data_IF_020852533905
#
_entry.id   IF_020852533905
#
_cell.length_a   1.000
_cell.length_b   1.000
_cell.length_c   1.000
_cell.angle_alpha   90.00
_cell.angle_beta   90.00
_cell.angle_gamma   90.00
#
_symmetry.space_group_name_H-M   'P 1'
#
loop_
_entity.id
_entity.type
_entity.pdbx_description
1 polymer ?
#
# COMPACT_ATOMS: atom_id res chain seq x y z
N UNK A 1 -13.29 5.92 -11.40
CA UNK A 1 -13.22 6.36 -10.41
C UNK A 1 -13.85 7.66 -10.08
N UNK A 2 -13.97 7.93 -8.99
CA UNK A 2 -14.88 8.37 -8.39
C UNK A 2 -14.74 9.90 -7.17
N UNK A 3 -13.75 10.47 -7.85
CA UNK A 3 -13.52 11.66 -7.04
C UNK A 3 -13.37 13.05 -7.72
N UNK A 4 -12.72 14.11 -7.16
CA UNK A 4 -13.24 15.38 -7.56
C UNK A 4 -11.72 16.46 -8.01
N UNK A 5 -10.65 15.66 -7.15
CA UNK A 5 -9.39 16.78 -7.05
C UNK A 5 -8.31 15.43 -7.08
N UNK A 6 -7.38 16.69 -8.17
CA UNK A 6 -6.18 15.65 -8.61
C UNK A 6 -4.71 16.27 -8.02
N UNK A 7 -3.61 16.26 -7.86
CA UNK A 7 -2.70 17.12 -7.43
C UNK A 7 -2.11 18.17 -7.68
N UNK A 8 -2.05 19.01 -7.68
CA UNK A 8 -1.45 20.35 -8.22
C UNK A 8 0.03 20.39 -8.71
N UNK A 9 -0.10 20.28 -10.13
CA UNK A 9 1.53 20.48 -10.58
C UNK A 9 2.23 21.12 -10.44
N UNK A 10 2.46 22.04 -9.65
CA UNK A 10 3.17 23.07 -8.92
C UNK A 10 3.81 22.77 -8.06
N UNK A 11 3.41 21.38 -7.20
CA UNK A 11 3.75 21.34 -6.01
C UNK A 11 4.60 19.45 -6.15
N UNK A 12 4.74 18.89 -7.72
CA UNK A 12 4.76 17.83 -7.96
C UNK A 12 6.61 17.49 -8.15
N UNK A 13 7.02 18.38 -8.69
CA UNK A 13 8.81 18.07 -8.35
C UNK A 13 9.08 18.48 -6.88
N UNK A 14 8.18 19.37 -6.40
CA UNK A 14 8.91 19.15 -5.00
C UNK A 14 8.41 17.78 -4.33
N UNK A 15 7.46 17.24 -4.34
CA UNK A 15 7.23 16.10 -4.20
C UNK A 15 8.13 14.64 -4.33
N UNK A 16 8.42 14.74 -5.73
CA UNK A 16 9.86 13.80 -6.30
C UNK A 16 10.86 14.23 -5.84
N UNK A 17 11.43 15.35 -5.63
CA UNK A 17 12.86 15.52 -4.75
C UNK A 17 12.94 15.37 -3.81
N UNK A 18 11.36 15.28 -2.85
CA UNK A 18 11.91 14.62 -1.29
C UNK A 18 11.38 13.05 -1.48
N UNK A 19 11.32 12.28 -2.34
CA UNK A 19 11.01 11.12 -2.59
C UNK A 19 10.07 10.03 -2.92
N UNK A 20 9.11 10.89 -3.24
CA UNK A 20 7.72 10.37 -3.84
C UNK A 20 8.41 9.66 -5.39
N UNK A 21 7.62 8.72 -5.59
CA UNK A 21 7.80 8.24 -7.18
C UNK A 21 6.36 8.48 -7.61
N UNK A 22 6.08 9.08 -8.95
CA UNK A 22 4.65 9.16 -9.87
C UNK A 22 4.94 7.55 -10.70
N UNK A 23 4.36 6.84 -10.16
CA UNK A 23 4.07 5.44 -10.68
C UNK A 23 3.45 4.80 -12.23
N UNK A 24 2.00 5.77 -11.91
CA UNK A 24 1.01 5.72 -12.77
C UNK A 24 0.46 7.42 -13.33
N UNK A 25 0.38 7.94 -14.13
CA UNK A 25 -0.60 9.35 -15.05
C UNK A 25 -1.82 8.53 -15.66
N UNK A 26 -2.84 9.64 -15.91
CA UNK A 26 -3.69 9.35 -16.80
C UNK A 26 -3.45 9.22 -17.92
N UNK A 27 -4.04 8.83 -18.93
CA UNK A 27 -4.03 8.59 -20.43
C UNK A 27 -3.25 9.52 -21.12
N UNK A 28 -3.67 10.71 -21.30
CA UNK A 28 -3.35 11.70 -21.47
C UNK A 28 -2.11 12.77 -20.73
N UNK A 29 -1.20 11.77 -19.60
CA UNK A 29 -0.09 12.43 -18.74
C UNK A 29 -0.22 13.40 -17.79
N UNK A 30 -1.32 14.10 -18.06
CA UNK A 30 -1.56 15.51 -16.83
C UNK A 30 -1.89 14.76 -15.24
N UNK A 31 -2.64 13.72 -15.35
CA UNK A 31 -2.76 13.67 -13.64
C UNK A 31 -2.11 12.45 -13.34
N UNK A 32 -1.59 12.43 -11.80
CA UNK A 32 -1.33 11.60 -11.13
C UNK A 32 -2.21 10.78 -10.57
N UNK A 33 -1.94 9.58 -11.40
CA UNK A 33 -2.91 8.17 -10.78
C UNK A 33 -2.29 7.37 -9.38
N UNK A 34 -1.15 7.43 -9.46
CA UNK A 34 -0.59 6.23 -9.22
C UNK A 34 0.91 6.88 -8.30
N UNK A 35 1.34 6.91 -6.94
CA UNK A 35 2.50 6.60 -6.52
C UNK A 35 2.72 5.66 -5.57
N UNK A 36 4.74 6.05 -5.36
CA UNK A 36 4.87 5.03 -4.76
C UNK A 36 6.27 5.74 -3.68
N UNK A 37 6.95 4.81 -2.56
CA UNK A 37 7.09 5.90 -1.74
C UNK A 37 8.43 4.76 -1.37
N UNK A 38 9.57 4.54 -2.45
CA UNK A 38 11.18 3.84 -1.89
C UNK A 38 11.24 3.23 -1.16
N UNK A 39 11.64 3.95 0.16
CA UNK A 39 12.05 3.88 1.26
C UNK A 39 11.36 3.77 2.54
N UNK A 40 9.94 3.09 2.15
CA UNK A 40 9.07 2.15 2.50
C UNK A 40 8.97 0.87 2.71
N UNK A 41 9.03 -0.24 3.11
CA UNK A 41 8.85 -1.69 2.83
C UNK A 41 7.84 -1.64 1.86
N UNK A 42 6.41 -1.29 1.87
CA UNK A 42 5.76 -1.18 0.93
C UNK A 42 4.63 0.21 0.78
N UNK A 43 4.49 0.77 0.48
CA UNK A 43 4.15 2.34 0.30
C UNK A 43 3.19 2.14 -1.62
N UNK A 44 2.16 2.05 -1.77
CA UNK A 44 1.68 2.80 -2.83
C UNK A 44 0.10 3.15 -2.70
N UNK A 45 0.27 4.30 -3.65
CA UNK A 45 -1.03 5.05 -3.53
C UNK A 45 -1.81 4.83 -4.42
N UNK A 46 -2.70 4.75 -5.12
CA UNK A 46 -3.66 5.12 -6.37
C UNK A 46 -5.12 5.66 -6.14
N UNK A 47 -5.54 6.14 -7.02
CA UNK A 47 -6.43 7.35 -6.62
C UNK A 47 -8.07 6.88 -7.49
N UNK A 48 -7.48 5.35 -8.52
CA UNK A 48 -8.58 4.82 -8.89
C UNK A 48 -9.04 3.54 -7.60
N UNK A 49 -10.10 2.20 -8.09
CA UNK A 49 -10.97 2.19 -7.49
C UNK A 49 -10.56 0.37 -7.75
N UNK A 50 -9.50 0.08 -6.76
CA UNK A 50 -8.46 -1.61 -6.88
C UNK A 50 -9.84 -2.77 -6.71
N UNK A 51 -10.60 -1.93 -5.80
CA UNK A 51 -11.97 -2.98 -5.08
C UNK A 51 -12.39 -3.24 -6.02
N UNK A 52 -13.40 -2.95 -6.85
CA UNK A 52 -14.50 -2.87 -7.68
C UNK A 52 -13.93 -4.00 -8.81
N UNK A 53 -12.23 -4.21 -9.16
CA UNK A 53 -11.67 -5.74 -9.92
C UNK A 53 -11.37 -6.28 -9.41
N UNK A 54 -11.20 -6.59 -8.29
CA UNK A 54 -10.97 -7.67 -7.65
C UNK A 54 -12.02 -8.86 -6.95
N UNK A 55 -11.62 -10.02 -7.07
CA UNK A 55 -12.93 -11.03 -6.87
C UNK A 55 -12.32 -12.25 -6.52
N UNK A 56 -13.06 -13.10 -5.92
CA UNK A 56 -12.65 -13.85 -4.67
C UNK A 56 -11.72 -15.30 -5.29
N UNK A 57 -11.57 -15.51 -6.69
CA UNK A 57 -11.15 -16.36 -7.74
C UNK A 57 -9.73 -15.52 -8.31
N UNK A 58 -9.62 -14.35 -8.44
CA UNK A 58 -8.96 -13.39 -8.47
C UNK A 58 -8.69 -11.93 -8.28
N UNK A 59 -7.84 -12.32 -6.96
CA UNK A 59 -8.17 -10.99 -6.10
C UNK A 59 -6.79 -9.70 -6.89
N UNK A 60 -7.28 -8.58 -6.71
CA UNK A 60 -6.64 -7.27 -7.49
C UNK A 60 -4.91 -8.05 -6.85
N UNK A 61 -3.77 -7.74 -7.55
CA UNK A 61 -2.76 -7.67 -6.87
C UNK A 61 -2.10 -6.46 -6.02
N UNK A 62 -2.47 -5.44 -6.29
CA UNK A 62 -2.22 -4.67 -4.84
C UNK A 62 -2.61 -5.56 -3.71
N UNK A 63 -3.88 -5.92 -3.18
CA UNK A 63 -4.53 -6.23 -2.02
C UNK A 63 -3.15 -7.55 -1.60
N UNK A 64 -2.95 -8.50 -2.72
CA UNK A 64 -1.87 -9.27 -2.65
C UNK A 64 -0.67 -8.94 -1.98
N UNK A 65 -0.03 -8.27 -2.97
CA UNK A 65 0.95 -7.41 -2.42
C UNK A 65 1.17 -7.04 -0.94
N UNK A 66 0.06 -6.36 -0.67
CA UNK A 66 -0.31 -5.67 0.34
C UNK A 66 0.25 -6.45 1.83
N UNK A 67 -1.23 -7.42 1.20
CA UNK A 67 -1.35 -8.75 2.62
C UNK A 67 0.35 -9.75 2.96
N UNK A 68 1.05 -9.51 1.55
CA UNK A 68 2.23 -10.22 1.29
C UNK A 68 3.47 -9.43 2.27
N UNK A 69 3.21 -8.23 1.89
CA UNK A 69 4.51 -7.65 2.27
C UNK A 69 3.83 -7.18 4.04
N UNK A 70 2.98 -6.96 4.28
CA UNK A 70 2.10 -6.84 6.15
C UNK A 70 2.72 -8.08 6.93
N UNK A 71 2.74 -9.72 5.77
CA UNK A 71 3.13 -10.78 6.55
C UNK A 71 4.80 -10.83 6.65
N UNK A 72 5.79 -10.28 5.81
CA UNK A 72 6.94 -10.02 5.88
C UNK A 72 7.21 -9.23 6.73
N UNK A 73 6.58 -8.07 7.10
CA UNK A 73 6.96 -6.79 7.77
C UNK A 73 6.80 -7.85 9.39
N UNK A 74 5.64 -8.20 9.17
CA UNK A 74 5.23 -8.99 10.92
C UNK A 74 6.38 -10.20 11.49
N UNK A 75 6.85 -11.13 10.31
CA UNK A 75 8.02 -11.83 10.58
C UNK A 75 9.38 -11.14 10.73
N UNK A 76 9.87 -10.11 9.86
CA UNK A 76 10.48 -9.28 10.40
C UNK A 76 10.99 -8.61 11.84
N UNK A 77 9.93 -8.26 12.30
CA UNK A 77 9.21 -7.83 13.63
C UNK A 77 9.98 -9.14 14.71
N UNK A 78 9.30 -10.24 14.68
CA UNK A 78 9.44 -11.15 14.77
C UNK A 78 10.81 -11.33 15.34
N UNK A 79 11.80 -11.64 14.23
CA UNK A 79 12.82 -11.62 14.19
C UNK A 79 13.74 -10.85 15.09
N UNK A 80 13.49 -9.62 14.74
CA UNK A 80 14.01 -8.52 15.37
C UNK A 80 13.74 -8.55 16.96
N UNK A 81 12.82 -9.07 17.31
CA UNK A 81 12.32 -9.02 18.49
C UNK A 81 12.80 -10.54 19.41
N UNK A 82 13.32 -11.83 18.72
CA UNK A 82 13.61 -12.42 19.46
C UNK A 82 14.89 -12.69 20.29
N UNK A 83 15.00 -11.08 20.60
CA UNK A 83 15.78 -11.00 22.18
C UNK A 83 15.10 -10.97 23.35
N UNK A 84 13.55 -10.67 23.31
CA UNK A 84 12.60 -10.52 24.35
C UNK A 84 11.41 -11.45 24.17
N UNK A 85 11.58 -12.50 24.46
CA UNK A 85 10.44 -13.99 24.45
C UNK A 85 9.22 -12.85 25.38
N UNK A 86 8.18 -12.55 23.61
CA UNK A 86 6.66 -12.45 24.31
C UNK A 86 6.09 -13.28 23.84
N UNK A 87 5.26 -14.40 24.68
CA UNK A 87 4.46 -15.38 24.90
C UNK A 87 3.03 -14.92 23.74
N UNK A 88 2.57 -15.59 23.18
CA UNK A 88 1.20 -15.44 22.37
C UNK A 88 0.03 -15.14 22.88
N UNK A 89 -0.58 -14.63 22.88
CA UNK A 89 -2.06 -14.34 23.90
C UNK A 89 -3.13 -15.29 22.88
N UNK A 90 -3.53 -16.20 23.30
CA UNK A 90 -4.52 -17.43 22.37
C UNK A 90 -5.67 -16.46 22.19
N UNK A 91 -6.10 -16.06 21.11
CA UNK A 91 -7.28 -15.83 20.41
C UNK A 91 -8.73 -16.30 20.62
N UNK A 92 -9.30 -15.90 21.46
CA UNK A 92 -10.26 -16.95 22.12
C UNK A 92 -11.35 -16.60 21.30
N UNK A 93 -11.75 -17.52 20.34
CA UNK A 93 -13.43 -17.30 18.96
C UNK A 93 -14.12 -17.78 20.14
N UNK A 94 -14.86 -17.01 20.98
CA UNK A 94 -16.12 -16.77 21.15
C UNK A 94 -17.31 -16.83 20.24
N UNK A 95 -17.74 -18.63 19.78
CA UNK A 95 -18.60 -18.71 19.23
C UNK A 95 -19.90 -18.13 20.15
N UNK A 96 -21.05 -17.10 19.94
CA UNK A 96 -22.45 -17.44 20.02
C UNK A 96 -23.23 -16.67 18.86
#
# INVERSE_FOLDING_TARGET
HRHRYEVNQKYLSTLVDHGLVVSGLSPDGKFVEMVELPDHPWFVGCQFHPEYKSRPTNPHPLFVSFIAAALDHRRRREQAGTGEHRTPVPAEVEAR
#
